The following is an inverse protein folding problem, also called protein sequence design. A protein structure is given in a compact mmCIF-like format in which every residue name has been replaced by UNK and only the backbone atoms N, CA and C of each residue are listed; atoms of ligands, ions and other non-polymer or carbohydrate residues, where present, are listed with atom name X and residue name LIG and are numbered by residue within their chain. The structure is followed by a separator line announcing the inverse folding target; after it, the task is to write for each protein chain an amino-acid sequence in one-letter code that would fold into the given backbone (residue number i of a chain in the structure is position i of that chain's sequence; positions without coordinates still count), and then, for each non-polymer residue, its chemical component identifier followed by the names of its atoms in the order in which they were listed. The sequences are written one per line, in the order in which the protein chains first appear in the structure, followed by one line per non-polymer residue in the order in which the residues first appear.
data_IF_921394005775
#
_entry.id   IF_921394005775
#
_cell.length_a   1.000
_cell.length_b   1.000
_cell.length_c   1.000
_cell.angle_alpha   90.00
_cell.angle_beta   90.00
_cell.angle_gamma   90.00
#
_symmetry.space_group_name_H-M   'P 1'
#
loop_
_entity.id
_entity.type
_entity.pdbx_description
1 polymer ?
#
# COMPACT_ATOMS: atom_id res chain seq x y z
N UNK A 1 -2.17 -1.34 -12.64
CA UNK A 1 -1.06 -1.77 -11.41
C UNK A 1 -0.30 -3.30 -12.04
N UNK A 2 0.24 -3.71 -12.40
CA UNK A 2 1.07 -5.08 -12.88
C UNK A 2 1.42 -5.75 -11.73
N UNK A 3 1.42 -5.12 -10.15
CA UNK A 3 2.04 -5.51 -9.23
C UNK A 3 0.98 -5.79 -8.18
N UNK A 4 -0.45 -5.51 -8.36
CA UNK A 4 -0.88 -5.27 -7.28
C UNK A 4 -1.42 -7.27 -6.60
N UNK A 5 -1.47 -7.13 -5.65
CA UNK A 5 -1.42 -8.68 -4.76
C UNK A 5 -2.61 -9.03 -5.28
N UNK A 6 -2.29 -10.54 -6.03
CA UNK A 6 -3.70 -10.87 -6.06
C UNK A 6 -4.71 -10.94 -5.20
N UNK A 7 -4.51 -11.00 -3.84
CA UNK A 7 -5.49 -10.94 -2.27
C UNK A 7 -6.84 -9.81 -2.77
N UNK A 8 -6.06 -8.45 -3.06
CA UNK A 8 -7.31 -7.11 -3.26
C UNK A 8 -8.26 -7.45 -4.77
N UNK A 9 -7.71 -8.31 -5.53
CA UNK A 9 -8.05 -8.53 -6.74
C UNK A 9 -9.72 -9.94 -6.78
N UNK A 10 -9.37 -10.97 -5.71
CA UNK A 10 -10.15 -11.62 -5.12
C UNK A 10 -11.41 -11.47 -4.34
N UNK A 11 -10.71 -10.07 -3.18
CA UNK A 11 -11.54 -9.44 -2.53
C UNK A 11 -12.60 -8.37 -3.27
N UNK A 12 -12.00 -7.52 -3.72
CA UNK A 12 -13.01 -6.79 -4.75
C UNK A 12 -13.94 -7.39 -5.60
N UNK A 13 -13.59 -8.94 -6.24
CA UNK A 13 -14.62 -9.71 -7.04
C UNK A 13 -15.75 -9.98 -6.07
N UNK A 14 -15.22 -10.47 -4.86
CA UNK A 14 -16.38 -10.99 -3.59
C UNK A 14 -17.32 -9.69 -3.39
N UNK A 15 -17.37 -8.91 -3.63
CA UNK A 15 -18.27 -7.50 -3.19
C UNK A 15 -17.45 -6.84 -1.59
N UNK A 16 -15.76 -7.18 -1.35
CA UNK A 16 -15.46 -6.82 -0.34
C UNK A 16 -15.89 -7.64 0.72
N UNK A 17 -16.71 -8.91 1.07
CA UNK A 17 -17.15 -9.33 2.20
C UNK A 17 -16.40 -10.05 2.54
N UNK A 18 -15.32 -10.57 2.21
CA UNK A 18 -14.31 -12.11 3.16
C UNK A 18 -12.84 -11.53 3.12
N UNK A 19 -12.13 -11.98 4.40
CA UNK A 19 -10.75 -11.69 4.84
C UNK A 19 -10.47 -12.51 4.10
N UNK A 20 -8.80 -12.64 3.32
CA UNK A 20 -8.25 -13.89 2.23
C UNK A 20 -7.56 -14.13 3.45
N UNK A 21 -6.75 -15.12 3.37
CA UNK A 21 -6.18 -16.31 4.41
C UNK A 21 -4.69 -15.62 3.74
N UNK A 22 -3.89 -15.59 5.03
CA UNK A 22 -2.77 -14.81 4.35
C UNK A 22 -1.44 -15.81 5.13
N UNK A 23 -1.08 -17.13 3.83
CA UNK A 23 0.11 -17.60 4.62
C UNK A 23 1.20 -17.36 5.03
N UNK A 24 2.10 -15.81 4.72
CA UNK A 24 3.31 -15.48 5.06
C UNK A 24 2.96 -13.88 4.97
N UNK A 25 3.40 -13.23 6.23
CA UNK A 25 3.62 -11.79 6.43
C UNK A 25 4.23 -11.16 5.46
N UNK A 26 5.74 -11.91 5.83
CA UNK A 26 7.07 -11.22 5.07
C UNK A 26 6.79 -11.40 3.21
N UNK A 27 5.84 -12.48 2.75
CA UNK A 27 5.95 -12.38 1.73
C UNK A 27 4.73 -10.99 1.27
N UNK A 28 4.08 -11.35 1.64
CA UNK A 28 2.34 -10.03 1.72
C UNK A 28 3.11 -9.07 1.91
N UNK A 29 4.05 -8.19 2.38
CA UNK A 29 4.70 -7.41 2.63
C UNK A 29 5.72 -6.52 2.09
N UNK A 30 6.16 -7.66 0.94
CA UNK A 30 7.12 -7.64 -0.02
C UNK A 30 6.41 -7.21 -1.46
N UNK A 31 5.11 -8.15 -1.66
CA UNK A 31 4.54 -7.75 -2.96
C UNK A 31 3.75 -6.25 -2.50
N UNK A 32 3.30 -6.37 -0.89
CA UNK A 32 2.91 -4.43 -0.55
C UNK A 32 3.82 -3.71 -1.30
N UNK A 33 5.07 -3.49 -0.81
CA UNK A 33 5.70 -2.78 -1.07
C UNK A 33 6.15 -2.45 -2.64
N UNK A 34 5.98 -3.66 -3.39
CA UNK A 34 6.14 -3.72 -4.56
C UNK A 34 5.69 -3.44 -5.71
N UNK A 35 4.47 -3.20 -4.89
CA UNK A 35 2.76 -3.03 -5.67
C UNK A 35 2.71 -1.36 -5.16
N UNK A 36 3.41 -0.65 -3.80
CA UNK A 36 2.89 0.84 -3.49
C UNK A 36 3.89 1.58 -4.68
N UNK A 37 5.29 0.82 -4.72
CA UNK A 37 6.39 1.51 -5.34
C UNK A 37 5.89 1.83 -7.12
N UNK A 38 4.78 0.61 -7.37
CA UNK A 38 4.30 0.90 -8.90
C UNK A 38 3.18 1.90 -9.28
N UNK A 39 2.76 2.11 -7.70
CA UNK A 39 1.25 3.18 -8.33
C UNK A 39 1.53 4.30 -7.80
N UNK A 40 2.88 4.34 -6.93
CA UNK A 40 3.31 5.89 -6.76
C UNK A 40 4.48 6.46 -8.07
N UNK A 41 4.23 8.10 -7.94
CA UNK A 41 5.02 8.62 -9.11
C UNK A 41 6.74 8.27 -9.11
N UNK A 42 7.40 8.16 -9.87
CA UNK A 42 8.78 8.03 -10.43
C UNK A 42 9.23 8.95 -9.55
N UNK A 43 9.15 10.03 -9.26
CA UNK A 43 9.88 10.93 -8.51
C UNK A 43 10.02 10.08 -7.02
N UNK A 44 9.22 9.70 -6.71
CA UNK A 44 8.73 8.82 -5.43
C UNK A 44 9.82 7.57 -4.67
N UNK A 45 9.17 6.79 -5.94
CA UNK A 45 9.92 5.62 -5.97
C UNK A 45 11.42 5.37 -5.82
N UNK A 46 12.09 6.37 -6.41
CA UNK A 46 13.61 6.55 -6.82
C UNK A 46 14.12 6.28 -5.64
N UNK A 47 13.86 6.78 -4.43
CA UNK A 47 14.57 6.24 -3.43
C UNK A 47 14.56 5.07 -2.42
N UNK A 48 13.61 4.31 -3.33
CA UNK A 48 13.89 2.77 -2.59
C UNK A 48 12.65 2.64 -1.61
N UNK A 49 13.41 2.22 -0.46
CA UNK A 49 12.29 2.05 0.75
C UNK A 49 13.34 2.45 2.57
N UNK A 50 13.11 3.53 2.84
CA UNK A 50 11.84 4.16 2.44
C UNK A 50 11.63 5.34 1.02
N UNK A 51 10.30 5.59 0.87
CA UNK A 51 9.98 6.43 -0.56
C UNK A 51 10.42 8.07 0.08
N UNK A 52 10.63 8.50 -0.84
CA UNK A 52 10.94 10.39 -0.70
C UNK A 52 9.58 10.91 -0.41
N UNK A 53 9.46 11.69 0.78
CA UNK A 53 8.28 12.39 1.00
C UNK A 53 8.68 13.81 0.51
N UNK A 54 8.17 14.20 -0.43
CA UNK A 54 8.29 16.08 -1.20
C UNK A 54 6.89 16.13 -0.55
N UNK A 55 7.22 17.77 -0.83
CA UNK A 55 5.85 18.56 -0.12
C UNK A 55 4.55 18.65 -1.34
N UNK A 56 3.23 19.12 -0.75
CA UNK A 56 1.98 19.38 -1.69
C UNK A 56 1.76 19.52 -2.91
N UNK A 57 3.09 20.32 -3.40
CA UNK A 57 3.24 20.88 -4.93
C UNK A 57 3.87 19.91 -5.55
N UNK A 58 4.12 18.50 -5.26
CA UNK A 58 4.58 17.36 -6.24
C UNK A 58 2.72 16.56 -6.36
N UNK A 59 1.88 16.59 -5.29
CA UNK A 59 0.87 16.21 -5.93
C UNK A 59 -0.37 16.18 -6.59
N UNK A 60 -0.45 18.17 -7.02
CA UNK A 60 -1.35 18.48 -7.72
C UNK A 60 -0.84 18.31 -9.40
N UNK A 61 -0.52 17.68 -9.63
CA UNK A 61 -0.03 16.84 -11.11
C UNK A 61 -0.58 15.76 -11.40
N UNK A 62 -0.74 14.85 -10.58
CA UNK A 62 -1.71 13.70 -10.85
C UNK A 62 -2.52 13.91 -10.49
N UNK A 63 -2.86 12.51 -11.49
CA UNK A 63 -4.33 12.15 -11.76
C UNK A 63 -4.40 11.14 -10.70
N UNK A 64 -5.08 11.18 -9.18
CA UNK A 64 -5.37 10.41 -7.99
C UNK A 64 -6.48 10.03 -8.95
N UNK A 65 -6.77 8.53 -8.93
CA UNK A 65 -7.61 7.55 -8.97
C UNK A 65 -9.03 7.93 -7.89
N UNK A 66 -9.92 7.64 -7.51
CA UNK A 66 -10.76 8.40 -6.52
C UNK A 66 -10.44 7.10 -5.62
N UNK A 67 -11.66 7.49 -4.10
CA UNK A 67 -11.14 7.42 -2.49
C UNK A 67 -11.08 5.93 -3.00
N UNK A 68 -11.47 4.81 -4.00
CA UNK A 68 -11.32 3.36 -3.81
C UNK A 68 -9.75 2.70 -3.92
N UNK A 69 -8.86 3.49 -4.38
CA UNK A 69 -7.15 3.22 -4.73
C UNK A 69 -6.78 3.27 -3.71
N UNK A 70 -6.81 3.91 -2.55
CA UNK A 70 -6.86 3.56 -1.37
C UNK A 70 -7.20 2.72 -0.39
N UNK A 71 -8.51 2.72 -0.24
CA UNK A 71 -9.21 1.41 0.51
C UNK A 71 -8.34 0.12 0.09
N UNK A 72 -7.99 -0.04 -1.03
CA UNK A 72 -7.25 -1.25 -1.52
C UNK A 72 -5.78 -1.39 -0.68
N UNK A 73 -5.27 -0.31 -0.82
CA UNK A 73 -3.61 0.00 -0.12
C UNK A 73 -4.35 -0.43 1.38
N UNK A 74 -4.67 0.39 2.14
CA UNK A 74 -4.84 0.17 3.49
C UNK A 74 -5.57 -1.23 3.77
N UNK A 75 -6.12 -1.98 2.95
CA UNK A 75 -7.05 -3.22 3.24
C UNK A 75 -5.74 -4.12 3.25
N UNK A 76 -4.62 -4.32 2.45
CA UNK A 76 -3.37 -4.89 2.67
C UNK A 76 -2.62 -4.71 3.65
N UNK A 77 -2.36 -3.59 4.03
CA UNK A 77 -1.89 -2.92 5.49
C UNK A 77 -2.30 -3.46 6.56
N UNK A 78 -3.73 -3.70 6.08
CA UNK A 78 -4.59 -4.01 7.65
C UNK A 78 -4.46 -6.02 7.44
N UNK A 79 -4.32 -6.50 6.39
CA UNK A 79 -4.24 -7.97 6.40
C UNK A 79 -2.75 -8.14 6.36
N UNK A 80 -1.60 -7.71 5.95
CA UNK A 80 -0.57 -7.58 6.51
C UNK A 80 -0.11 -7.35 8.43
N UNK A 81 -0.57 -6.76 8.77
CA UNK A 81 -1.00 -6.33 10.22
C UNK A 81 -0.88 -8.01 11.19
N UNK A 82 -2.61 -8.21 10.35
CA UNK A 82 -3.49 -9.37 10.95
C UNK A 82 -2.51 -10.88 10.83
N UNK A 83 -1.79 -10.53 9.85
CA UNK A 83 -0.50 -12.00 9.36
C UNK A 83 0.96 -12.05 10.51
N UNK A 84 0.99 -11.34 11.12
CA UNK A 84 1.73 -10.87 12.64
C UNK A 84 1.79 -11.17 13.31
N UNK A 85 2.91 -12.36 13.99
CA UNK A 85 2.80 -12.42 15.32
C UNK A 85 3.13 -10.97 16.08
N UNK A 86 4.21 -10.52 15.62
CA UNK A 86 4.96 -9.53 16.22
C UNK A 86 4.81 -8.20 15.46
N UNK A 87 4.88 -7.17 16.00
CA UNK A 87 4.60 -6.11 15.54
C UNK A 87 6.35 -5.78 14.19
N UNK A 88 6.48 -5.48 13.19
CA UNK A 88 7.36 -5.37 12.47
C UNK A 88 7.50 -3.41 12.38
N UNK A 89 8.82 -2.91 12.35
CA UNK A 89 9.71 -1.67 12.21
C UNK A 89 9.34 -1.31 10.53
N UNK A 90 9.53 -2.09 9.91
CA UNK A 90 9.06 -2.40 8.30
C UNK A 90 7.80 -1.78 8.33
N UNK A 91 6.56 -2.45 8.84
CA UNK A 91 5.48 -2.62 8.61
C UNK A 91 5.04 -0.79 9.17
N UNK A 92 5.29 -0.70 10.33
CA UNK A 92 5.23 0.78 10.89
C UNK A 92 5.55 1.89 10.48
N UNK A 93 6.96 2.05 9.53
CA UNK A 93 7.14 3.21 8.72
C UNK A 93 6.05 3.07 7.25
N UNK A 94 5.51 1.75 6.93
CA UNK A 94 4.70 1.85 5.90
C UNK A 94 3.58 2.65 5.95
N UNK A 95 3.37 2.33 7.59
CA UNK A 95 2.02 2.77 8.15
C UNK A 95 2.28 4.06 8.07
N UNK A 96 3.16 4.85 8.23
CA UNK A 96 3.89 6.08 8.57
C UNK A 96 3.68 6.91 6.97
N UNK A 97 4.48 6.04 5.97
CA UNK A 97 4.41 6.25 4.58
C UNK A 97 2.73 6.39 3.98
N UNK A 98 2.13 5.73 4.32
CA UNK A 98 1.19 5.79 3.46
C UNK A 98 0.07 6.72 4.31
N UNK A 99 0.04 7.14 6.06
CA UNK A 99 -0.56 8.43 6.36
C UNK A 99 -0.10 9.71 6.34
N UNK A 100 1.36 10.00 5.83
CA UNK A 100 1.94 11.27 4.80
C UNK A 100 1.18 11.00 3.75
N UNK A 101 1.28 10.21 2.56
CA UNK A 101 0.66 10.43 1.67
C UNK A 101 -0.80 10.87 1.78
N UNK A 102 -2.55 10.21 2.84
CA UNK A 102 -3.33 10.74 2.71
C UNK A 102 -3.44 12.11 3.00
N UNK A 103 -2.32 12.88 3.65
CA UNK A 103 -2.25 13.97 4.66
C UNK A 103 -1.93 15.29 3.17
N UNK A 104 -1.31 14.31 1.96
CA UNK A 104 -0.84 15.77 1.41
C UNK A 104 -2.16 15.58 0.19
N UNK A 105 -2.52 14.65 -0.25
CA UNK A 105 -3.61 15.01 -1.38
C UNK A 105 -4.54 15.80 -1.07
#
# INVERSE_FOLDING_TARGET
AAKRPKEVGNWVARARNHTPTISSADELGNRWWAWWIDINPSWRAEGGRPMIRKSRQAWKTMDIGGQNGFLNVLMVLKWWRDAMRVASPDWEETVGDVTWVLQEI
#
